data_IF_595568794976
#
_entry.id   IF_595568794976
#
_cell.length_a   1.000
_cell.length_b   1.000
_cell.length_c   1.000
_cell.angle_alpha   90.00
_cell.angle_beta   90.00
_cell.angle_gamma   90.00
#
_symmetry.space_group_name_H-M   'P 1'
#
loop_
_entity.id
_entity.type
_entity.pdbx_description
1 polymer ?
#
# COMPACT_ATOMS: atom_id res chain seq x y z
N UNK A 1 12.17 28.29 -4.03
CA UNK A 1 10.88 28.15 -3.28
C UNK A 1 10.49 26.95 -3.96
N UNK A 2 9.51 26.23 -3.16
CA UNK A 2 7.98 25.41 -3.46
C UNK A 2 8.03 24.62 -4.92
N UNK A 3 8.78 23.39 -5.66
CA UNK A 3 8.47 22.91 -6.51
C UNK A 3 6.65 22.12 -5.51
N UNK A 4 5.20 22.60 -6.13
CA UNK A 4 4.17 22.09 -6.02
C UNK A 4 4.19 20.54 -6.09
N UNK A 5 3.85 20.12 -5.08
CA UNK A 5 3.32 18.47 -5.26
C UNK A 5 1.81 18.28 -5.40
N UNK A 6 1.87 18.36 -6.88
CA UNK A 6 0.31 18.21 -7.10
C UNK A 6 -0.13 16.85 -6.87
N UNK A 7 -1.25 16.28 -6.35
CA UNK A 7 -1.35 15.10 -6.19
C UNK A 7 -2.52 14.42 -7.16
N UNK A 8 -1.61 13.72 -8.30
CA UNK A 8 -2.57 12.46 -8.38
C UNK A 8 -3.47 11.62 -7.75
N UNK A 9 -4.18 11.43 -7.89
CA UNK A 9 -5.20 9.99 -6.76
C UNK A 9 -4.27 8.95 -6.98
N UNK A 10 -3.94 8.41 -5.62
CA UNK A 10 -2.95 6.84 -5.37
C UNK A 10 -3.55 5.87 -5.46
N UNK A 11 -3.53 4.90 -6.69
CA UNK A 11 -4.27 3.36 -6.80
C UNK A 11 -3.34 2.75 -6.00
N UNK A 12 -3.81 1.98 -5.23
CA UNK A 12 -3.28 0.99 -4.05
C UNK A 12 -3.96 -0.09 -3.69
N UNK A 13 -3.76 -1.09 -4.43
CA UNK A 13 -4.90 -2.47 -4.23
C UNK A 13 -4.78 -3.44 -2.51
N UNK A 14 -5.66 -2.51 -2.08
CA UNK A 14 -6.18 -3.39 -0.92
C UNK A 14 -7.30 -3.44 -0.58
N UNK A 15 -7.70 -4.70 0.14
CA UNK A 15 -9.15 -4.12 1.76
C UNK A 15 -9.00 -4.76 2.04
N UNK A 16 -8.87 -4.52 3.67
CA UNK A 16 -9.66 -5.12 5.00
C UNK A 16 -10.53 -4.51 5.65
N UNK A 17 -11.12 -4.27 5.17
CA UNK A 17 -12.31 -3.33 5.84
C UNK A 17 -13.82 -3.46 5.01
N UNK A 18 -14.72 -4.56 5.68
CA UNK A 18 -16.14 -4.28 4.90
C UNK A 18 -16.48 -2.96 4.74
N UNK A 19 -17.25 -2.65 3.26
CA UNK A 19 -18.11 -1.55 2.62
C UNK A 19 -17.61 -0.80 1.50
N UNK A 20 -16.34 -1.05 0.89
CA UNK A 20 -15.73 -0.23 -0.34
C UNK A 20 -15.91 -0.81 -1.66
N UNK A 21 -16.04 -0.80 -2.47
CA UNK A 21 -17.01 -1.07 -3.75
C UNK A 21 -15.79 -1.32 -4.76
N UNK A 22 -14.73 -2.78 -4.39
CA UNK A 22 -13.45 -3.05 -5.25
C UNK A 22 -13.85 -2.96 -6.95
N UNK A 23 -13.28 -2.97 -8.14
CA UNK A 23 -13.21 -3.76 -9.29
C UNK A 23 -12.54 -4.53 -9.22
N UNK A 24 -12.43 -5.40 -10.62
CA UNK A 24 -11.66 -6.69 -10.87
C UNK A 24 -10.38 -6.20 -11.35
N UNK A 25 -8.82 -7.08 -11.92
CA UNK A 25 -7.84 -6.61 -11.42
C UNK A 25 -7.40 -6.41 -12.91
N UNK A 26 -8.49 -6.06 -13.56
CA UNK A 26 -7.93 -5.52 -14.93
C UNK A 26 -7.19 -4.56 -15.52
N UNK A 27 -5.87 -4.48 -16.08
CA UNK A 27 -4.58 -3.83 -16.64
C UNK A 27 -4.17 -3.11 -15.73
N UNK A 28 -3.60 -3.66 -14.10
CA UNK A 28 -2.81 -2.89 -13.33
C UNK A 28 -1.56 -4.25 -12.86
N UNK A 29 -0.96 -3.70 -13.92
CA UNK A 29 0.74 -5.29 -13.89
C UNK A 29 1.97 -4.08 -12.69
N UNK A 30 1.60 -4.50 -11.75
CA UNK A 30 2.76 -4.34 -10.94
C UNK A 30 3.85 -5.11 -11.25
N UNK A 31 4.89 -4.52 -11.20
CA UNK A 31 6.41 -5.27 -11.66
C UNK A 31 6.74 -6.39 -11.13
N UNK A 32 6.30 -6.21 -9.57
CA UNK A 32 6.30 -7.52 -8.54
C UNK A 32 6.10 -9.03 -9.40
N UNK A 33 5.09 -8.61 -10.60
CA UNK A 33 4.21 -9.86 -11.16
C UNK A 33 5.36 -10.52 -12.31
N UNK A 34 6.32 -9.74 -12.61
CA UNK A 34 6.94 -10.22 -14.35
C UNK A 34 7.63 -11.70 -14.41
N UNK A 35 7.89 -11.65 -13.01
CA UNK A 35 8.66 -13.05 -12.82
C UNK A 35 7.76 -14.18 -11.91
N UNK A 36 6.31 -13.69 -12.43
CA UNK A 36 5.44 -15.15 -11.39
C UNK A 36 4.75 -15.90 -12.68
N UNK A 37 4.73 -17.14 -12.85
CA UNK A 37 3.89 -18.39 -13.67
C UNK A 37 2.28 -17.40 -14.13
N UNK A 38 2.19 -17.74 -15.05
CA UNK A 38 0.68 -17.43 -15.74
C UNK A 38 -0.69 -17.75 -14.66
N UNK A 39 -0.35 -19.27 -13.90
CA UNK A 39 -1.29 -19.65 -13.11
C UNK A 39 -1.71 -18.35 -11.48
N UNK A 40 -0.85 -18.26 -10.91
CA UNK A 40 -0.27 -17.64 -9.62
C UNK A 40 -0.95 -15.85 -10.65
N UNK A 41 -0.35 -15.41 -11.78
CA UNK A 41 -1.25 -14.44 -11.80
C UNK A 41 -2.49 -14.36 -11.80
N UNK A 42 -2.92 -15.20 -12.87
CA UNK A 42 -4.37 -15.38 -12.91
C UNK A 42 -5.30 -15.24 -11.19
N UNK A 43 -4.27 -16.48 -10.47
CA UNK A 43 -5.13 -16.45 -9.56
C UNK A 43 -4.94 -15.21 -8.09
N UNK A 44 -3.73 -14.36 -8.42
CA UNK A 44 -3.45 -12.69 -7.92
C UNK A 44 -5.03 -11.76 -8.94
N UNK A 45 -4.74 -12.02 -10.05
CA UNK A 45 -6.20 -11.55 -10.74
C UNK A 45 -7.59 -11.50 -9.96
N UNK A 46 -7.77 -12.02 -9.65
CA UNK A 46 -9.30 -12.76 -8.94
C UNK A 46 -8.97 -12.39 -7.98
N UNK A 47 -8.15 -12.76 -6.89
CA UNK A 47 -7.70 -12.29 -5.39
C UNK A 47 -8.01 -10.92 -5.07
N UNK A 48 -7.03 -10.06 -5.58
CA UNK A 48 -6.09 -8.92 -5.03
C UNK A 48 -7.19 -7.92 -5.66
N UNK A 49 -7.43 -6.66 -4.71
CA UNK A 49 -8.98 -5.44 -4.45
C UNK A 49 -8.35 -4.71 -5.02
N UNK A 50 -8.91 -3.62 -5.82
CA UNK A 50 -9.80 -1.98 -6.45
C UNK A 50 -9.70 -1.33 -4.96
N UNK A 51 -9.12 -0.59 -4.43
CA UNK A 51 -8.81 0.87 -3.92
C UNK A 51 -8.07 1.69 -4.71
N UNK A 52 -8.85 3.14 -4.43
CA UNK A 52 -7.77 4.05 -4.84
C UNK A 52 -8.40 5.05 -3.79
N UNK A 53 -7.16 5.83 -3.33
CA UNK A 53 -6.72 6.50 -1.92
C UNK A 53 -6.75 7.93 -2.32
N UNK A 54 -7.88 8.55 -1.42
CA UNK A 54 -7.28 10.23 -1.93
C UNK A 54 -6.12 10.89 -0.85
N UNK A 55 -5.02 11.84 -1.43
CA UNK A 55 -3.74 12.08 -1.10
C UNK A 55 -3.88 12.50 0.81
N UNK A 56 -2.85 11.94 1.55
CA UNK A 56 -3.06 12.11 2.62
C UNK A 56 -3.96 10.80 3.67
N UNK A 57 -4.85 10.05 3.00
CA UNK A 57 -5.38 8.86 3.23
C UNK A 57 -4.52 7.43 3.96
N UNK A 58 -4.58 7.74 5.47
CA UNK A 58 -3.67 6.19 5.74
C UNK A 58 -4.13 4.90 5.09
N UNK A 59 -3.22 4.35 4.74
CA UNK A 59 -3.60 2.63 4.21
C UNK A 59 -3.56 2.05 5.23
N UNK A 60 -2.63 1.93 6.22
CA UNK A 60 -2.74 1.14 7.57
C UNK A 60 -1.75 2.40 8.60
N UNK A 61 -2.30 1.69 10.13
CA UNK A 61 -1.74 2.50 11.30
C UNK A 61 -0.77 1.95 11.67
N UNK A 62 -0.52 2.67 13.21
CA UNK A 62 1.04 1.30 14.10
C UNK A 62 -0.66 0.76 14.76
N UNK A 63 -0.60 -0.39 14.81
CA UNK A 63 -1.28 -1.18 15.99
C UNK A 63 -2.53 -2.19 15.26
N UNK A 64 -2.61 -1.93 13.77
CA UNK A 64 -3.69 -2.40 12.97
C UNK A 64 -2.61 -3.89 12.50
N UNK A 65 -3.66 -4.73 12.55
CA UNK A 65 -3.60 -6.16 11.90
C UNK A 65 -2.48 -6.26 10.72
N UNK A 66 -1.89 -7.31 10.18
CA UNK A 66 -1.45 -7.52 8.57
C UNK A 66 -2.70 -8.00 8.21
N UNK A 67 -3.25 -7.52 7.14
CA UNK A 67 -4.73 -8.50 6.63
C UNK A 67 -3.76 -8.73 4.86
N UNK A 68 -2.93 -8.29 4.20
CA UNK A 68 -2.36 -8.82 3.11
C UNK A 68 -1.23 -7.63 2.90
N UNK A 69 -0.36 -7.60 1.34
CA UNK A 69 0.29 -6.88 0.87
C UNK A 69 0.06 -5.67 -0.06
N UNK A 70 -0.33 -4.54 0.50
CA UNK A 70 -0.41 -3.62 -0.26
C UNK A 70 0.74 -2.90 -1.49
N UNK A 71 0.32 -2.89 -2.54
CA UNK A 71 0.90 -2.71 -4.19
C UNK A 71 0.68 -1.59 -4.53
N UNK A 72 1.37 -0.66 -4.90
CA UNK A 72 0.53 0.97 -5.49
C UNK A 72 1.18 0.46 -6.60
N UNK A 73 0.45 1.01 -7.84
CA UNK A 73 0.39 1.08 -9.17
C UNK A 73 0.26 2.43 -9.55
N UNK A 74 -0.19 3.41 -9.14
CA UNK A 74 0.47 4.95 -8.97
C UNK A 74 0.28 5.76 -8.12
N UNK A 75 0.94 6.66 -7.82
CA UNK A 75 1.31 7.62 -7.06
C UNK A 75 2.26 7.24 -5.80
N UNK A 76 2.79 7.16 -4.73
CA UNK A 76 3.56 7.01 -3.79
C UNK A 76 2.83 7.04 -2.38
N UNK A 77 3.68 6.19 -1.42
CA UNK A 77 2.82 5.83 -0.40
C UNK A 77 4.24 6.73 0.61
N UNK A 78 4.09 7.19 1.81
CA UNK A 78 5.37 7.65 2.70
C UNK A 78 4.68 6.93 4.10
N UNK A 79 5.87 6.13 4.07
CA UNK A 79 6.18 5.26 5.70
C UNK A 79 6.71 6.34 6.43
N UNK A 80 6.01 6.03 7.48
CA UNK A 80 6.27 7.46 8.79
C UNK A 80 6.48 7.13 10.07
N UNK A 81 6.87 7.12 11.48
CA UNK A 81 7.03 7.32 12.54
C UNK A 81 6.40 8.67 12.86
N UNK A 82 5.67 8.81 13.99
CA UNK A 82 4.95 9.72 14.39
C UNK A 82 5.04 9.73 15.88
N UNK A 83 5.98 10.62 16.81
CA UNK A 83 5.39 10.69 18.20
C UNK A 83 4.20 11.31 18.96
N UNK A 84 4.76 10.83 20.37
CA UNK A 84 2.86 11.94 20.83
C UNK A 84 3.22 12.97 21.21
N UNK A 85 4.38 13.50 20.64
CA UNK A 85 4.64 14.82 20.66
C UNK A 85 4.64 15.31 19.17
N UNK A 86 4.10 14.64 18.09
CA UNK A 86 3.46 15.45 16.74
C UNK A 86 4.92 15.63 15.72
N UNK A 87 5.82 14.54 16.38
CA UNK A 87 7.13 14.74 15.12
C UNK A 87 7.08 13.72 14.13
N UNK A 88 6.94 14.04 13.13
CA UNK A 88 6.90 13.21 12.14
C UNK A 88 8.87 12.85 11.39
N UNK A 89 9.05 11.47 11.73
CA UNK A 89 10.06 10.66 10.88
C UNK A 89 9.54 9.59 10.15
N UNK A 90 10.14 10.21 8.54
CA UNK A 90 9.83 9.78 7.35
C UNK A 90 10.75 8.43 7.80
N UNK A 91 10.58 7.66 7.53
CA UNK A 91 11.37 6.14 7.14
C UNK A 91 11.82 5.52 6.25
N UNK A 92 10.78 6.24 4.63
CA UNK A 92 11.03 5.29 3.52
C UNK A 92 9.70 6.12 2.52
N UNK A 93 9.61 5.75 1.25
CA UNK A 93 8.23 5.97 0.58
C UNK A 93 8.22 4.75 -0.11
N UNK A 94 6.92 4.37 -0.46
CA UNK A 94 6.79 3.20 -1.91
C UNK A 94 6.26 3.87 -2.90
N UNK A 95 6.68 3.41 -4.10
CA UNK A 95 5.79 3.84 -5.48
C UNK A 95 6.16 2.76 -6.53
N UNK A 96 5.78 2.69 -7.61
CA UNK A 96 4.55 1.70 -8.26
C UNK A 96 5.21 0.56 -8.86
N UNK A 97 6.82 0.66 -8.35
CA UNK A 97 7.55 -0.86 -8.43
C UNK A 97 8.37 -0.84 -7.27
N UNK A 98 8.31 -1.16 -6.31
CA UNK A 98 8.59 -1.03 -4.56
C UNK A 98 7.35 -1.54 -4.04
N UNK A 99 8.11 -2.54 -2.76
CA UNK A 99 7.16 -3.72 -2.33
C UNK A 99 7.03 -2.65 -0.56
N UNK A 100 6.48 -2.43 -0.02
CA UNK A 100 6.34 -1.72 1.42
C UNK A 100 6.86 -3.19 2.10
N UNK A 101 8.31 -3.04 3.09
CA UNK A 101 9.02 -3.78 3.91
C UNK A 101 8.25 -3.87 5.06
N UNK A 102 7.68 -2.72 5.51
CA UNK A 102 6.72 -2.91 6.81
C UNK A 102 5.94 -3.75 6.69
N UNK A 103 5.20 -4.00 5.32
CA UNK A 103 4.20 -5.20 5.19
C UNK A 103 4.45 -6.29 5.17
N UNK A 104 5.60 -6.48 4.36
CA UNK A 104 6.28 -7.68 4.69
C UNK A 104 6.54 -8.28 6.00
N UNK A 105 7.39 -7.25 6.78
CA UNK A 105 7.67 -7.73 7.73
C UNK A 105 6.59 -7.83 9.24
N UNK A 106 5.27 -7.41 8.83
CA UNK A 106 4.60 -7.34 9.60
C UNK A 106 3.41 -8.72 8.67
N UNK A 107 3.83 -9.06 8.11
CA UNK A 107 3.02 -10.30 7.49
C UNK A 107 3.83 -11.57 8.11
N UNK A 108 5.51 -11.38 7.85
CA UNK A 108 6.50 -12.42 8.27
C UNK A 108 6.56 -12.80 9.95
N UNK A 109 6.38 -11.57 10.74
CA UNK A 109 6.42 -11.82 11.83
C UNK A 109 5.05 -12.04 12.64
N UNK A 110 3.74 -11.87 12.07
CA UNK A 110 2.87 -12.20 12.30
C UNK A 110 2.17 -11.02 13.69
N UNK A 111 2.48 -9.72 13.40
CA UNK A 111 2.52 -8.71 14.25
C UNK A 111 1.97 -7.45 14.09
N UNK A 112 1.37 -6.21 15.01
CA UNK A 112 0.70 -5.57 14.00
C UNK A 112 1.74 -4.40 13.21
N UNK A 113 1.11 -3.13 12.89
CA UNK A 113 2.09 -1.88 12.26
C UNK A 113 2.71 -1.58 13.33
N UNK A 114 4.21 -1.27 13.20
CA UNK A 114 4.75 -0.49 14.61
C UNK A 114 4.92 1.57 13.86
N UNK A 115 4.49 1.17 12.85
CA UNK A 115 4.21 2.68 11.98
C UNK A 115 3.15 2.87 10.91
N UNK A 116 3.17 3.94 10.30
CA UNK A 116 2.47 4.22 9.24
C UNK A 116 1.93 4.53 7.65
N UNK A 117 1.19 4.34 7.05
CA UNK A 117 2.00 3.94 5.58
C UNK A 117 0.10 5.80 5.15
N UNK A 118 0.86 6.51 4.72
CA UNK A 118 -0.25 7.90 4.40
C UNK A 118 0.32 7.97 2.95
#
# INVERSE_FOLDING_TARGET
MSRNNRASPTVLRWQACTGMKGRSMEGAEHPVFAGIDVAWRERIRREARVVTLPAGRKVFRPGDTCQGLPLVIEGRVRVQMTSESGHEIVLYRVGSAEVCTLSIGCLMAGRGYWAEAV
#
